data_IF_381380610412
#
_entry.id   IF_381380610412
#
_cell.length_a   1.000
_cell.length_b   1.000
_cell.length_c   1.000
_cell.angle_alpha   90.00
_cell.angle_beta   90.00
_cell.angle_gamma   90.00
#
_symmetry.space_group_name_H-M   'P 1'
#
loop_
_entity.id
_entity.type
_entity.pdbx_description
1 polymer ?
#
# COMPACT_ATOMS: atom_id res chain seq x y z
N UNK A 1 -0.08 35.05 29.38
CA UNK A 1 -0.98 33.96 28.49
C UNK A 1 0.67 33.30 27.82
N UNK A 2 0.60 32.25 27.57
CA UNK A 2 1.75 31.37 27.40
C UNK A 2 1.60 31.57 25.57
N UNK A 3 3.12 31.88 24.93
CA UNK A 3 2.71 31.54 23.48
C UNK A 3 2.37 30.39 22.48
N UNK A 4 2.31 29.30 23.50
CA UNK A 4 2.80 27.74 22.94
C UNK A 4 1.08 27.11 23.67
N UNK A 5 0.03 26.16 23.15
CA UNK A 5 -0.55 25.42 23.61
C UNK A 5 0.03 24.56 24.45
N UNK A 6 1.29 23.81 23.82
CA UNK A 6 1.61 22.71 24.22
C UNK A 6 3.50 22.75 23.93
N UNK A 7 3.98 22.47 25.04
CA UNK A 7 5.81 22.14 25.00
C UNK A 7 5.67 20.81 25.15
N UNK A 8 7.21 20.16 24.49
CA UNK A 8 7.58 18.63 24.38
C UNK A 8 9.03 18.99 25.04
N UNK A 9 9.14 18.77 26.60
CA UNK A 9 10.49 19.02 27.10
C UNK A 9 11.69 17.48 27.13
N UNK A 10 12.81 18.55 27.05
CA UNK A 10 14.06 17.20 27.22
C UNK A 10 14.25 15.70 26.49
N UNK A 11 13.27 16.04 25.61
CA UNK A 11 13.17 14.63 24.31
C UNK A 11 14.61 14.78 23.72
N UNK A 12 15.20 13.67 22.97
CA UNK A 12 16.22 13.75 22.06
C UNK A 12 15.59 14.13 20.78
N UNK A 13 15.74 14.90 19.95
CA UNK A 13 14.50 15.09 19.16
C UNK A 13 15.54 14.42 17.71
N UNK A 14 14.89 13.79 16.94
CA UNK A 14 15.27 13.00 15.88
C UNK A 14 13.85 13.20 14.86
N UNK A 15 15.39 13.99 13.50
CA UNK A 15 14.31 14.48 12.13
C UNK A 15 15.12 14.21 11.45
N UNK A 16 14.78 13.16 10.36
CA UNK A 16 15.78 12.79 9.23
C UNK A 16 16.43 13.69 8.03
N UNK A 17 15.07 14.53 8.07
CA UNK A 17 14.63 16.01 7.08
C UNK A 17 15.73 16.89 7.33
N UNK A 18 15.75 17.22 8.77
CA UNK A 18 16.68 18.04 8.20
C UNK A 18 17.98 17.98 9.28
N UNK A 19 18.41 16.55 9.49
CA UNK A 19 19.34 15.68 10.37
C UNK A 19 19.50 15.91 12.06
N UNK A 20 18.53 17.16 12.30
CA UNK A 20 18.56 16.90 14.04
C UNK A 20 18.78 15.73 14.51
N UNK A 21 19.76 15.76 15.24
CA UNK A 21 19.73 14.76 16.32
C UNK A 21 20.66 15.05 17.53
N UNK A 22 19.40 16.13 18.72
CA UNK A 22 19.87 16.11 19.75
C UNK A 22 19.32 16.78 20.91
N UNK A 23 19.15 16.50 21.97
CA UNK A 23 18.09 16.87 23.10
C UNK A 23 17.75 18.77 23.06
N UNK A 24 16.55 18.44 22.77
CA UNK A 24 15.62 20.04 22.84
C UNK A 24 14.12 19.96 23.34
N UNK A 25 13.53 21.13 23.46
CA UNK A 25 12.20 21.08 23.76
C UNK A 25 11.60 21.65 22.18
N UNK A 26 10.42 21.20 21.91
CA UNK A 26 9.49 21.53 20.96
C UNK A 26 8.52 22.24 21.60
N UNK A 27 8.13 23.47 20.67
CA UNK A 27 7.18 24.38 21.43
C UNK A 27 5.91 24.39 20.22
N UNK A 28 4.87 24.17 19.90
CA UNK A 28 3.40 23.63 19.49
C UNK A 28 2.58 24.83 19.96
N UNK A 29 1.85 25.80 18.70
CA UNK A 29 0.83 26.27 18.72
C UNK A 29 -0.65 26.22 17.48
N UNK A 30 -1.53 25.72 17.51
CA UNK A 30 -2.54 25.55 16.57
C UNK A 30 -2.32 24.69 15.89
N UNK A 31 -1.71 24.12 16.39
CA UNK A 31 -1.36 22.14 15.89
C UNK A 31 0.20 22.35 14.99
N UNK A 32 0.83 23.82 14.72
CA UNK A 32 2.32 23.61 14.64
C UNK A 32 3.17 23.99 15.48
N UNK A 33 4.44 23.40 14.81
CA UNK A 33 5.36 23.77 15.79
C UNK A 33 6.43 25.08 15.50
N UNK A 34 6.20 25.63 16.36
CA UNK A 34 6.68 27.21 16.39
C UNK A 34 7.87 27.47 17.10
N UNK A 35 8.74 26.64 17.59
CA UNK A 35 9.95 26.69 17.92
C UNK A 35 10.35 25.23 18.53
N UNK A 36 11.64 25.18 18.21
CA UNK A 36 13.05 24.47 19.03
C UNK A 36 13.92 24.57 19.60
N UNK A 37 13.79 24.27 20.79
CA UNK A 37 15.24 25.60 21.36
C UNK A 37 15.22 24.26 22.77
N UNK A 38 16.83 24.81 22.99
CA UNK A 38 17.46 24.28 24.04
C UNK A 38 17.27 24.70 26.08
N UNK A 39 16.65 25.77 25.45
CA UNK A 39 16.03 26.58 27.11
C UNK A 39 14.47 26.13 26.73
N UNK A 40 13.56 26.06 28.12
CA UNK A 40 12.60 26.21 28.68
C UNK A 40 11.66 27.08 27.91
N UNK A 41 10.47 26.47 27.13
CA UNK A 41 9.25 26.97 26.28
C UNK A 41 8.52 27.08 27.70
N UNK A 42 7.74 27.87 27.60
CA UNK A 42 6.35 28.80 28.46
C UNK A 42 5.18 28.08 27.19
N UNK A 43 4.44 27.07 27.68
CA UNK A 43 3.41 26.56 27.19
C UNK A 43 1.96 26.26 28.15
N UNK A 44 0.74 26.14 27.70
CA UNK A 44 -0.48 26.02 28.98
C UNK A 44 -0.39 24.57 29.19
N UNK A 45 0.50 23.34 28.72
CA UNK A 45 0.44 22.18 28.57
C UNK A 45 1.79 21.56 28.59
N UNK A 46 2.56 20.80 29.18
CA UNK A 46 3.98 20.31 29.28
C UNK A 46 3.95 19.04 29.14
N UNK A 47 4.55 18.03 27.84
CA UNK A 47 4.56 16.86 28.07
C UNK A 47 6.05 16.25 28.43
N UNK A 48 6.37 15.91 29.43
CA UNK A 48 8.03 15.52 29.91
C UNK A 48 8.45 14.76 29.22
N UNK A 49 9.24 14.42 28.20
CA UNK A 49 9.89 13.32 26.95
C UNK A 49 11.23 13.51 27.84
N UNK A 50 11.91 13.60 28.98
CA UNK A 50 13.22 13.40 29.22
C UNK A 50 13.29 11.46 29.20
N UNK A 51 14.61 11.33 28.50
CA UNK A 51 14.94 9.47 28.18
C UNK A 51 14.28 9.44 26.99
N UNK A 52 13.25 10.17 26.48
CA UNK A 52 12.19 9.73 25.00
C UNK A 52 13.32 10.30 24.34
N UNK A 53 12.40 9.97 22.35
CA UNK A 53 12.77 10.20 21.24
C UNK A 53 11.80 10.62 21.14
N UNK A 54 11.74 12.29 20.39
CA UNK A 54 10.72 12.95 20.22
C UNK A 54 11.23 12.83 17.81
N UNK A 55 10.23 12.44 17.62
CA UNK A 55 10.44 12.43 16.46
C UNK A 55 9.04 13.02 15.24
N UNK A 56 9.06 13.05 13.86
CA UNK A 56 7.49 13.12 13.51
C UNK A 56 7.06 12.04 13.30
N UNK A 57 5.64 11.96 13.55
CA UNK A 57 5.01 10.86 13.50
C UNK A 57 5.41 9.92 11.90
N UNK A 58 5.29 8.84 12.30
CA UNK A 58 4.90 8.00 10.85
C UNK A 58 4.42 7.91 10.05
N UNK A 59 4.20 7.88 8.64
CA UNK A 59 3.59 7.78 7.86
C UNK A 59 3.38 6.40 7.13
N UNK A 60 2.74 5.56 7.06
CA UNK A 60 2.04 4.33 6.91
C UNK A 60 1.42 4.22 5.38
N UNK A 61 2.27 3.91 4.45
CA UNK A 61 2.02 3.96 3.11
C UNK A 61 1.28 3.02 2.24
N UNK A 62 1.37 1.94 3.27
CA UNK A 62 0.49 0.38 2.90
C UNK A 62 -0.33 -0.18 4.16
N UNK A 63 -1.65 0.40 4.14
CA UNK A 63 -2.52 -0.25 5.10
C UNK A 63 -3.81 -0.61 4.39
N UNK A 64 -4.65 -1.66 5.15
CA UNK A 64 -5.54 -2.13 4.48
C UNK A 64 -6.71 -1.52 5.21
N UNK A 65 -7.02 -0.74 5.68
CA UNK A 65 -8.45 -0.33 6.76
C UNK A 65 -9.68 -0.48 6.58
N UNK A 66 -9.88 -1.51 7.47
CA UNK A 66 -11.50 -2.37 6.92
C UNK A 66 -11.94 -1.82 8.29
N UNK A 67 -11.70 -1.54 9.10
CA UNK A 67 -12.32 -1.19 10.59
C UNK A 67 -11.30 0.22 11.39
N UNK A 68 -12.46 1.03 12.43
CA UNK A 68 -11.67 1.55 13.32
C UNK A 68 -10.34 0.98 14.15
N UNK A 69 -10.47 0.08 14.51
CA UNK A 69 -9.34 -0.61 15.28
C UNK A 69 -7.58 -0.60 14.57
N UNK A 70 -7.89 -0.61 13.42
CA UNK A 70 -6.46 -0.45 12.67
C UNK A 70 -6.14 0.78 12.92
N UNK A 71 -6.83 1.88 13.19
CA UNK A 71 -6.30 3.43 13.22
C UNK A 71 -5.73 3.61 14.42
N UNK A 72 -6.87 2.76 15.47
CA UNK A 72 -6.61 2.85 16.96
C UNK A 72 -4.92 1.60 17.21
N UNK A 73 -4.69 1.08 16.61
CA UNK A 73 -3.17 0.29 16.84
C UNK A 73 -1.84 0.90 16.02
N UNK A 74 -2.43 1.32 14.72
CA UNK A 74 -1.36 2.19 14.38
C UNK A 74 -0.71 3.56 15.46
N UNK A 75 -2.16 3.79 15.43
CA UNK A 75 -1.31 5.18 16.77
C UNK A 75 -1.19 4.97 18.17
N UNK A 76 -1.15 3.63 18.57
CA UNK A 76 -0.17 3.49 19.45
C UNK A 76 1.11 2.79 19.11
N UNK A 77 1.05 2.68 17.97
CA UNK A 77 2.95 2.19 17.22
C UNK A 77 3.34 3.81 16.70
N UNK A 78 3.16 4.83 16.90
CA UNK A 78 3.82 5.67 16.39
C UNK A 78 3.33 6.20 15.02
N UNK A 79 2.10 5.77 14.40
CA UNK A 79 1.72 6.18 13.08
C UNK A 79 0.79 7.58 13.53
N UNK A 80 1.13 8.45 12.95
CA UNK A 80 0.12 9.86 12.51
C UNK A 80 -0.84 10.18 11.51
N UNK A 81 -0.02 9.37 10.09
CA UNK A 81 -0.82 9.29 8.68
C UNK A 81 -0.80 7.84 8.31
N UNK A 82 -2.27 7.26 8.22
CA UNK A 82 -2.11 6.04 7.10
C UNK A 82 -2.57 6.05 5.97
N UNK A 83 -1.80 5.19 4.68
CA UNK A 83 -2.36 5.63 3.41
C UNK A 83 -2.86 3.88 2.62
N UNK A 84 -4.05 4.14 2.13
CA UNK A 84 -4.13 2.99 1.59
C UNK A 84 -3.88 3.29 0.20
N UNK A 85 -2.93 2.64 -0.45
CA UNK A 85 -2.04 3.55 -1.50
C UNK A 85 -1.94 2.27 -2.47
N UNK A 86 -2.02 0.69 -2.23
CA UNK A 86 -2.33 -0.03 -2.83
C UNK A 86 -3.59 -1.06 -3.63
N UNK A 87 -4.67 -1.19 -3.10
CA UNK A 87 -5.15 -2.05 -3.04
C UNK A 87 -6.69 -0.70 -3.56
N UNK A 88 -6.96 0.60 -2.51
CA UNK A 88 -6.78 1.79 -2.95
C UNK A 88 -9.01 1.59 -2.94
N UNK A 89 -9.55 2.58 -3.49
CA UNK A 89 -11.25 2.71 -3.35
C UNK A 89 -11.48 2.63 -5.30
N UNK A 90 -12.66 2.53 -5.09
CA UNK A 90 -13.50 2.78 -6.73
C UNK A 90 -14.46 4.02 -6.25
N UNK A 91 -14.62 4.44 -5.28
CA UNK A 91 -14.91 5.73 -4.56
C UNK A 91 -14.22 6.60 -3.67
N UNK A 92 -13.50 7.36 -3.79
CA UNK A 92 -12.95 8.26 -3.23
C UNK A 92 -13.86 9.47 -1.89
N UNK A 93 -14.93 9.50 -2.79
CA UNK A 93 -16.14 10.57 -1.92
C UNK A 93 -16.36 9.76 -0.22
N UNK A 94 -16.66 8.04 -1.13
CA UNK A 94 -17.31 6.93 -0.58
C UNK A 94 -15.88 6.65 0.82
N UNK A 95 -15.22 6.45 0.27
CA UNK A 95 -13.88 6.37 1.54
C UNK A 95 -13.63 7.27 2.19
N UNK A 96 -13.36 8.47 2.14
CA UNK A 96 -13.22 9.75 3.10
C UNK A 96 -14.37 10.09 3.60
N UNK A 97 -15.77 9.95 3.45
CA UNK A 97 -17.27 9.80 4.52
C UNK A 97 -17.06 8.99 5.21
N UNK A 98 -16.35 7.41 4.98
CA UNK A 98 -16.68 6.70 6.35
C UNK A 98 -15.67 6.98 7.38
N UNK A 99 -14.36 7.26 6.96
CA UNK A 99 -13.28 7.73 8.01
C UNK A 99 -13.32 9.26 8.92
N UNK A 100 -14.02 10.04 8.23
CA UNK A 100 -13.88 11.74 8.59
C UNK A 100 -14.29 11.94 9.76
N UNK A 101 -13.39 12.45 10.67
CA UNK A 101 -13.96 12.74 12.30
C UNK A 101 -13.96 11.59 12.78
N UNK A 102 -13.48 10.45 12.64
CA UNK A 102 -13.97 9.42 13.27
C UNK A 102 -12.63 8.42 13.51
N UNK A 103 -11.40 8.83 12.82
CA UNK A 103 -9.85 8.40 13.15
C UNK A 103 -9.12 9.25 13.74
N UNK A 104 -8.26 8.37 14.52
CA UNK A 104 -7.39 9.56 15.86
C UNK A 104 -6.17 10.10 14.78
N UNK A 105 -6.01 9.32 13.83
CA UNK A 105 -4.52 9.59 12.97
C UNK A 105 -5.51 10.33 11.35
N UNK A 106 -4.62 11.03 10.52
CA UNK A 106 -4.87 11.46 9.57
C UNK A 106 -4.67 10.07 8.24
N UNK A 107 -5.27 10.16 7.32
CA UNK A 107 -5.73 8.82 6.14
C UNK A 107 -5.93 9.63 4.82
N UNK A 108 -6.05 8.48 3.89
CA UNK A 108 -5.86 8.98 2.93
C UNK A 108 -6.19 7.35 2.30
N UNK A 109 -6.20 7.84 0.55
CA UNK A 109 -6.58 6.68 -0.19
C UNK A 109 -5.70 7.14 -1.62
N UNK A 110 -5.44 5.88 -2.60
CA UNK A 110 -5.34 5.80 -3.99
C UNK A 110 -6.88 5.33 -4.89
N UNK A 111 -7.26 6.25 -5.66
CA UNK A 111 -7.98 5.08 -6.76
C UNK A 111 -7.78 4.15 -7.14
N UNK A 112 -8.14 2.59 -7.11
CA UNK A 112 -7.37 1.45 -7.00
C UNK A 112 -7.80 1.02 -8.78
N UNK A 113 -6.85 0.52 -9.14
CA UNK A 113 -7.48 -0.47 -10.70
C UNK A 113 -7.99 -1.65 -10.10
N UNK A 114 -7.96 -2.46 -8.86
CA UNK A 114 -8.29 -3.31 -8.24
C UNK A 114 -10.34 -3.17 -8.53
N UNK A 115 -10.45 -2.26 -7.57
CA UNK A 115 -11.71 -2.27 -7.30
C UNK A 115 -12.46 -1.54 -8.60
N UNK A 116 -11.79 -0.53 -9.24
CA UNK A 116 -12.31 0.16 -10.53
C UNK A 116 -12.95 -0.99 -11.39
N UNK A 117 -11.46 -1.97 -11.66
CA UNK A 117 -12.02 -3.15 -12.71
C UNK A 117 -13.05 -3.81 -12.47
N UNK A 118 -13.06 -4.34 -10.78
CA UNK A 118 -13.96 -5.31 -10.12
C UNK A 118 -15.70 -4.49 -10.70
N UNK A 119 -15.38 -3.50 -10.65
CA UNK A 119 -17.12 -3.10 -11.07
C UNK A 119 -17.27 -2.08 -12.39
N UNK A 120 -16.49 -2.46 -13.07
CA UNK A 120 -16.55 -1.95 -14.87
C UNK A 120 -16.92 -3.48 -14.91
N UNK A 121 -16.67 -4.76 -14.42
CA UNK A 121 -16.39 -5.91 -14.54
C UNK A 121 -17.64 -6.75 -14.51
N UNK A 122 -17.90 -5.73 -13.10
CA UNK A 122 -18.98 -7.08 -11.96
C UNK A 122 -18.61 -8.18 -11.28
N UNK A 123 -17.62 -7.92 -11.23
CA UNK A 123 -16.73 -9.26 -10.18
C UNK A 123 -17.62 -9.34 -8.89
N UNK A 124 -17.88 -10.34 -8.59
CA UNK A 124 -18.47 -10.78 -7.19
C UNK A 124 -17.47 -10.82 -6.05
N UNK A 125 -16.16 -10.27 -5.91
CA UNK A 125 -15.58 -10.33 -5.28
C UNK A 125 -15.58 -9.30 -4.55
N UNK A 126 -15.01 -8.99 -2.88
CA UNK A 126 -15.38 -7.86 -1.92
C UNK A 126 -14.28 -7.19 -1.66
N UNK A 127 -13.44 -7.53 -2.20
CA UNK A 127 -11.78 -6.78 -1.23
C UNK A 127 -10.66 -7.30 -3.22
N UNK A 128 -10.62 -8.40 -3.26
CA UNK A 128 -10.32 -8.66 -4.54
C UNK A 128 -10.41 -9.20 -5.73
N UNK A 129 -10.62 -9.22 -6.83
CA UNK A 129 -10.88 -10.18 -7.73
C UNK A 129 -11.76 -11.66 -7.54
N UNK A 130 -12.56 -12.17 -7.40
CA UNK A 130 -12.96 -13.79 -7.08
C UNK A 130 -13.69 -14.10 -8.56
N UNK A 131 -13.36 -13.34 -10.03
CA UNK A 131 -14.58 -13.29 -10.98
C UNK A 131 -13.42 -13.08 -12.43
N UNK A 132 -14.41 -13.00 -13.32
CA UNK A 132 -13.51 -12.01 -14.72
C UNK A 132 -12.55 -10.90 -14.61
N UNK A 133 -12.77 -10.08 -13.76
CA UNK A 133 -11.83 -9.19 -13.30
C UNK A 133 -10.47 -9.77 -12.95
N UNK A 134 -10.37 -10.36 -12.54
CA UNK A 134 -9.04 -11.15 -11.79
C UNK A 134 -8.79 -12.10 -13.21
N UNK A 135 -9.23 -12.87 -14.03
CA UNK A 135 -8.64 -13.41 -14.93
C UNK A 135 -9.11 -13.40 -16.75
N UNK A 136 -9.57 -12.41 -17.12
CA UNK A 136 -9.94 -12.48 -18.35
C UNK A 136 -9.43 -10.72 -18.94
N UNK A 137 -9.19 -10.44 -19.92
CA UNK A 137 -8.62 -9.38 -20.58
C UNK A 137 -9.56 -8.32 -20.38
N UNK A 138 -9.68 -7.08 -20.26
CA UNK A 138 -10.47 -6.34 -20.50
C UNK A 138 -10.84 -5.85 -22.30
N UNK A 139 -12.37 -5.33 -22.06
CA UNK A 139 -12.30 -5.13 -23.68
C UNK A 139 -11.88 -3.55 -24.03
N UNK A 140 -12.11 -2.91 -24.79
CA UNK A 140 -11.85 -1.23 -25.40
C UNK A 140 -12.75 -0.86 -24.32
N UNK A 141 -14.03 -0.52 -24.12
CA UNK A 141 -14.69 0.11 -23.64
C UNK A 141 -15.28 0.18 -22.46
N UNK A 142 -14.79 -1.52 -21.53
CA UNK A 142 -14.25 -1.54 -20.04
C UNK A 142 -12.85 -0.76 -20.07
N UNK A 143 -11.94 -0.99 -20.74
CA UNK A 143 -10.70 0.15 -20.39
C UNK A 143 -10.60 1.52 -20.49
N UNK A 144 -11.39 1.90 -21.23
CA UNK A 144 -12.38 3.29 -21.11
C UNK A 144 -13.34 4.07 -20.52
N UNK A 145 -14.05 3.22 -19.70
CA UNK A 145 -14.56 3.03 -18.58
C UNK A 145 -13.67 3.12 -17.17
N UNK A 146 -12.91 2.40 -17.42
CA UNK A 146 -12.17 2.81 -15.90
C UNK A 146 -11.17 3.82 -16.20
N UNK A 147 -10.58 4.41 -17.15
CA UNK A 147 -10.03 5.45 -17.55
C UNK A 147 -10.64 6.38 -17.10
N UNK A 148 -12.27 6.86 -17.09
CA UNK A 148 -12.76 7.53 -16.39
C UNK A 148 -12.92 8.10 -15.46
N UNK A 149 -13.31 6.34 -14.39
CA UNK A 149 -13.10 6.43 -13.23
C UNK A 149 -12.42 6.59 -12.59
N UNK A 150 -10.88 6.38 -12.87
CA UNK A 150 -9.05 6.78 -12.71
C UNK A 150 -9.27 8.38 -12.43
N UNK A 151 -9.41 8.62 -13.78
CA UNK A 151 -9.69 10.60 -13.87
C UNK A 151 -10.34 11.20 -12.69
N UNK A 152 -11.96 10.30 -12.26
CA UNK A 152 -12.76 10.97 -11.49
C UNK A 152 -12.12 10.95 -9.81
N UNK A 153 -11.43 9.84 -10.23
CA UNK A 153 -10.87 9.66 -8.46
C UNK A 153 -9.66 10.27 -8.05
N UNK A 154 -8.64 10.85 -9.10
CA UNK A 154 -7.79 11.68 -9.14
C UNK A 154 -8.25 13.01 -8.79
N UNK A 155 -9.34 13.84 -9.93
CA UNK A 155 -9.78 14.82 -9.74
C UNK A 155 -10.25 15.06 -8.48
N UNK A 156 -11.14 13.80 -7.72
CA UNK A 156 -12.01 13.99 -6.00
C UNK A 156 -11.07 14.23 -5.45
N UNK A 157 -9.76 14.14 -5.15
CA UNK A 157 -8.17 13.77 -3.98
C UNK A 157 -8.16 12.54 -3.94
N UNK A 158 -7.78 11.07 -4.97
CA UNK A 158 -7.39 10.14 -4.25
C UNK A 158 -5.67 10.53 -4.80
N UNK A 159 -5.01 10.20 -3.80
CA UNK A 159 -3.54 10.66 -3.75
C UNK A 159 -2.62 9.79 -5.43
N UNK A 160 -3.06 8.94 -5.62
CA UNK A 160 -2.20 7.67 -5.93
C UNK A 160 -3.14 6.93 -6.98
N UNK A 161 -2.82 6.66 -8.05
CA UNK A 161 -3.37 5.37 -8.56
C UNK A 161 -2.61 3.58 -8.10
N UNK A 162 -3.63 2.71 -7.60
CA UNK A 162 -2.99 1.63 -6.71
C UNK A 162 -3.50 0.84 -7.79
N UNK A 163 -2.20 -0.35 -7.29
CA UNK A 163 -2.17 -1.58 -8.52
C UNK A 163 -2.10 -2.68 -7.99
N UNK A 164 -3.08 -3.72 -8.04
CA UNK A 164 -2.77 -4.91 -7.93
C UNK A 164 -2.78 -6.38 -9.05
N UNK A 165 -1.30 -6.63 -9.66
CA UNK A 165 -1.21 -6.86 -10.51
C UNK A 165 -1.44 -8.63 -10.78
N UNK A 166 -1.05 -9.28 -9.72
CA UNK A 166 -0.92 -10.76 -9.08
C UNK A 166 -2.50 -11.52 -8.63
N UNK A 167 -3.39 -10.31 -8.62
CA UNK A 167 -4.70 -9.91 -8.32
C UNK A 167 -6.09 -10.09 -9.55
N UNK A 168 -5.14 -9.11 -10.57
CA UNK A 168 -5.71 -9.17 -11.88
C UNK A 168 -4.74 -9.35 -13.33
N UNK A 169 -4.50 -10.73 -13.04
CA UNK A 169 -3.67 -11.52 -13.84
C UNK A 169 -4.00 -11.41 -15.75
N UNK A 170 -5.29 -11.61 -15.40
CA UNK A 170 -5.79 -10.91 -16.80
C UNK A 170 -5.97 -9.38 -17.24
N UNK A 171 -5.67 -8.38 -16.88
CA UNK A 171 -5.14 -7.33 -17.24
C UNK A 171 -4.21 -7.60 -18.20
N UNK A 172 -4.38 -6.55 -19.18
CA UNK A 172 -3.37 -6.79 -20.29
C UNK A 172 -1.93 -5.46 -20.20
N UNK A 173 -1.06 -5.82 -20.92
CA UNK A 173 0.06 -4.50 -20.69
C UNK A 173 -0.38 -3.13 -21.34
N UNK A 174 -1.40 -3.33 -22.23
CA UNK A 174 -2.41 -2.35 -23.00
C UNK A 174 -3.18 -1.58 -21.99
N UNK A 175 -3.91 -2.06 -21.29
CA UNK A 175 -4.29 -1.77 -20.28
C UNK A 175 -3.48 -0.77 -18.95
N UNK A 176 -2.46 -1.66 -18.40
CA UNK A 176 -1.65 -1.11 -17.48
C UNK A 176 -0.91 0.12 -17.99
N UNK A 177 -0.77 0.19 -19.39
CA UNK A 177 0.12 1.70 -19.80
C UNK A 177 -1.03 2.34 -20.01
N UNK A 178 -2.28 2.36 -20.22
CA UNK A 178 -3.46 3.30 -20.05
C UNK A 178 -3.86 4.29 -18.76
N UNK A 179 -3.59 3.02 -17.83
CA UNK A 179 -3.80 3.54 -16.76
C UNK A 179 -2.95 3.50 -16.02
N UNK A 180 -1.36 4.07 -16.09
CA UNK A 180 -0.33 4.63 -16.06
C UNK A 180 0.06 5.87 -16.45
N UNK A 181 -1.13 6.19 -17.97
CA UNK A 181 -0.86 7.74 -18.50
C UNK A 181 -1.89 8.91 -17.53
N UNK A 182 -3.07 7.94 -17.12
CA UNK A 182 -3.81 8.93 -16.34
C UNK A 182 -2.82 9.22 -14.75
N UNK A 183 -2.46 8.60 -14.72
CA UNK A 183 -1.83 8.79 -13.13
C UNK A 183 -0.89 9.92 -13.29
N UNK A 184 -0.13 9.31 -14.99
CA UNK A 184 1.03 10.43 -14.79
C UNK A 184 0.29 11.98 -14.99
N UNK A 185 -1.15 12.19 -16.07
CA UNK A 185 -1.56 13.11 -16.49
C UNK A 185 -1.73 13.78 -15.56
N UNK A 186 -1.73 13.46 -14.28
CA UNK A 186 -2.54 13.93 -12.65
C UNK A 186 -1.48 14.04 -11.74
N UNK A 187 0.15 14.10 -12.15
CA UNK A 187 1.32 13.94 -12.08
C UNK A 187 1.30 13.28 -10.41
N UNK A 188 0.15 11.87 -10.14
CA UNK A 188 0.30 10.70 -9.50
C UNK A 188 0.91 9.88 -9.62
N UNK A 189 0.90 9.15 -8.21
CA UNK A 189 1.91 7.71 -8.14
C UNK A 189 1.34 6.62 -8.77
N UNK A 190 1.76 5.48 -9.19
CA UNK A 190 1.57 4.25 -9.24
C UNK A 190 2.06 3.58 -8.48
N UNK A 191 1.74 2.97 -7.44
CA UNK A 191 1.82 1.67 -6.46
C UNK A 191 1.10 0.71 -6.99
N UNK A 192 1.95 -0.21 -6.88
CA UNK A 192 2.30 -1.71 -7.57
C UNK A 192 2.68 -2.80 -6.95
N UNK A 193 1.88 -3.52 -6.95
CA UNK A 193 1.69 -4.74 -6.44
C UNK A 193 2.08 -5.86 -7.58
N UNK A 194 3.51 -6.35 -7.32
CA UNK A 194 4.19 -7.02 -8.83
C UNK A 194 2.88 -8.47 -9.65
N UNK A 195 2.50 -8.51 -10.80
CA UNK A 195 2.05 -9.32 -11.30
C UNK A 195 2.80 -10.87 -10.61
N UNK A 196 4.00 -11.05 -10.43
CA UNK A 196 5.05 -12.06 -10.59
C UNK A 196 5.28 -12.57 -9.20
N UNK A 197 5.96 -13.76 -8.84
CA UNK A 197 6.53 -13.94 -7.66
C UNK A 197 7.62 -14.55 -7.51
N UNK A 198 8.88 -14.47 -7.24
CA UNK A 198 10.34 -15.28 -7.00
C UNK A 198 11.01 -15.11 -8.34
N UNK A 199 12.05 -16.01 -8.05
CA UNK A 199 12.55 -16.17 -9.46
C UNK A 199 12.97 -16.89 -10.86
N UNK A 200 10.95 -17.96 -10.90
CA UNK A 200 10.75 -19.01 -11.16
C UNK A 200 10.09 -18.57 -12.67
N UNK A 201 10.86 -18.75 -13.82
CA UNK A 201 10.19 -18.32 -14.78
C UNK A 201 9.37 -19.49 -15.63
N UNK A 202 8.31 -19.07 -16.33
CA UNK A 202 7.24 -17.84 -16.20
C UNK A 202 6.69 -16.90 -15.50
N UNK A 203 6.87 -15.60 -15.37
CA UNK A 203 5.76 -15.05 -14.39
C UNK A 203 6.48 -15.01 -13.33
N UNK A 204 8.34 -14.77 -13.08
CA UNK A 204 8.76 -14.24 -11.76
C UNK A 204 8.64 -12.68 -11.92
N UNK A 205 9.42 -12.41 -10.47
CA UNK A 205 9.83 -10.74 -10.22
C UNK A 205 10.27 -10.44 -10.75
N UNK A 206 11.24 -10.30 -11.28
CA UNK A 206 12.08 -9.77 -12.93
C UNK A 206 11.66 -9.75 -13.77
N UNK A 207 10.62 -10.47 -14.48
CA UNK A 207 9.91 -10.07 -15.88
C UNK A 207 8.98 -9.20 -15.21
N UNK A 208 7.55 -9.00 -13.56
CA UNK A 208 7.21 -8.40 -13.70
C UNK A 208 7.48 -7.02 -13.14
N UNK A 209 9.02 -6.82 -12.83
CA UNK A 209 9.81 -5.52 -13.04
C UNK A 209 9.71 -5.02 -13.71
N UNK A 210 10.02 -5.40 -14.84
CA UNK A 210 10.47 -5.15 -16.11
C UNK A 210 9.32 -4.38 -16.89
N UNK A 211 7.82 -5.46 -16.67
CA UNK A 211 6.53 -5.09 -16.88
C UNK A 211 5.89 -3.21 -16.76
N UNK A 212 6.51 -3.19 -14.92
CA UNK A 212 5.81 -1.69 -14.43
C UNK A 212 7.26 -1.00 -14.56
N UNK A 213 8.29 -1.03 -14.74
CA UNK A 213 9.83 -0.24 -14.99
C UNK A 213 8.88 0.27 -16.64
N UNK A 214 8.77 -0.55 -17.63
CA UNK A 214 8.51 0.13 -19.04
C UNK A 214 7.48 0.68 -19.41
N UNK A 215 6.27 0.64 -18.22
CA UNK A 215 5.17 1.43 -18.06
C UNK A 215 5.44 2.62 -17.94
N UNK A 216 6.20 2.75 -16.70
CA UNK A 216 6.75 3.93 -16.24
C UNK A 216 7.06 5.03 -17.14
N UNK A 217 7.85 4.18 -17.45
CA UNK A 217 9.31 4.68 -18.77
C UNK A 217 8.64 5.19 -19.88
N UNK A 218 7.15 4.79 -20.02
CA UNK A 218 7.26 5.13 -21.65
C UNK A 218 5.74 5.97 -21.32
N UNK A 219 5.44 6.68 -20.17
CA UNK A 219 4.37 7.01 -19.93
C UNK A 219 4.99 8.29 -18.28
N UNK A 220 6.27 8.08 -18.29
CA UNK A 220 6.51 9.47 -17.22
C UNK A 220 6.51 9.45 -15.92
N UNK A 221 5.26 7.97 -15.28
CA UNK A 221 4.21 8.09 -14.50
C UNK A 221 5.83 8.02 -13.50
N UNK A 222 5.47 8.30 -11.44
CA UNK A 222 6.33 7.97 -11.01
C UNK A 222 5.67 6.36 -10.18
N UNK A 223 6.40 5.52 -9.54
CA UNK A 223 6.77 4.38 -9.96
C UNK A 223 7.16 3.72 -8.39
N UNK A 224 5.70 3.40 -7.57
CA UNK A 224 6.43 2.74 -6.61
C UNK A 224 5.55 1.33 -6.12
N UNK A 225 7.31 0.38 -6.36
CA UNK A 225 7.10 -1.21 -5.73
C UNK A 225 6.54 -1.31 -4.70
N UNK A 226 5.42 -1.92 -4.82
CA UNK A 226 5.27 -2.17 -2.74
C UNK A 226 5.93 -3.58 -2.50
N UNK A 227 5.77 -3.58 -1.18
CA UNK A 227 6.59 -5.02 -0.39
C UNK A 227 7.71 -5.74 -1.12
N UNK A 228 8.36 -5.46 -1.75
CA UNK A 228 9.42 -5.80 -2.47
C UNK A 228 9.95 -7.06 -1.89
N UNK A 229 10.01 -7.26 -0.40
CA UNK A 229 10.99 -8.63 -0.38
C UNK A 229 9.66 -9.63 -0.79
N UNK A 230 8.20 -9.52 -0.15
CA UNK A 230 7.34 -10.91 -0.17
C UNK A 230 7.23 -11.30 -1.74
N UNK A 231 7.01 -10.66 -2.62
CA UNK A 231 7.27 -10.64 -4.05
C UNK A 231 8.16 -11.09 -4.62
N UNK A 232 9.84 -10.42 -4.41
CA UNK A 232 11.09 -10.97 -4.58
C UNK A 232 11.74 -11.82 -4.01
N UNK A 233 10.97 -12.29 -2.75
CA UNK A 233 12.00 -13.48 -2.30
C UNK A 233 13.32 -13.54 -2.11
N UNK A 234 14.27 -14.46 -2.63
CA UNK A 234 15.72 -14.64 -3.39
C UNK A 234 15.74 -13.68 -4.06
N UNK A 235 15.09 -13.10 -5.40
CA UNK A 235 15.41 -12.22 -6.46
C UNK A 235 15.28 -10.76 -5.60
N UNK A 236 15.10 -10.76 -4.07
CA UNK A 236 15.52 -9.34 -3.64
C UNK A 236 16.43 -8.46 -4.49
N UNK A 237 17.42 -9.00 -4.01
CA UNK A 237 18.67 -8.28 -4.28
C UNK A 237 19.03 -7.58 -5.63
N UNK A 238 18.47 -8.56 -6.83
CA UNK A 238 18.23 -8.13 -8.31
C UNK A 238 17.77 -7.00 -8.47
N UNK A 239 16.46 -7.30 -8.08
CA UNK A 239 15.40 -6.35 -8.04
C UNK A 239 15.99 -4.96 -7.70
N UNK A 240 16.26 -4.68 -6.40
CA UNK A 240 16.79 -3.55 -6.08
C UNK A 240 17.96 -3.11 -6.75
N UNK A 241 18.97 -4.04 -7.73
CA UNK A 241 19.54 -3.59 -8.59
C UNK A 241 19.33 -2.62 -9.46
N UNK A 242 18.31 -3.84 -10.37
CA UNK A 242 16.94 -2.69 -11.60
C UNK A 242 16.14 -1.69 -11.24
N UNK A 243 15.82 -1.33 -10.13
CA UNK A 243 15.74 0.07 -9.31
C UNK A 243 16.70 1.01 -8.86
N UNK A 244 17.85 0.55 -8.11
CA UNK A 244 19.03 1.42 -8.37
C UNK A 244 19.28 1.92 -10.02
N UNK A 245 19.65 0.78 -10.63
CA UNK A 245 19.42 1.27 -12.25
C UNK A 245 18.78 2.42 -12.99
N UNK A 246 17.64 1.96 -12.50
CA UNK A 246 16.09 3.19 -13.36
C UNK A 246 16.37 4.94 -12.81
N UNK A 247 16.44 4.60 -11.37
CA UNK A 247 16.76 5.61 -10.59
C UNK A 247 18.33 6.63 -11.86
N UNK A 248 19.23 5.70 -11.38
CA UNK A 248 20.65 6.59 -12.21
C UNK A 248 20.26 7.00 -13.41
N UNK A 249 19.14 6.35 -14.66
CA UNK A 249 19.25 7.12 -15.61
C UNK A 249 17.66 8.18 -15.55
N UNK A 250 17.05 8.80 -14.22
CA UNK A 250 16.26 10.03 -14.07
C UNK A 250 14.98 9.16 -14.20
N UNK A 251 14.50 8.18 -13.67
CA UNK A 251 13.50 7.67 -13.10
C UNK A 251 12.95 7.84 -12.23
N UNK A 252 11.80 8.12 -11.58
CA UNK A 252 11.07 8.21 -10.35
C UNK A 252 10.51 7.05 -9.94
N UNK A 253 11.40 6.55 -9.11
CA UNK A 253 10.78 4.66 -8.78
C UNK A 253 11.50 4.82 -7.13
N UNK A 254 10.84 3.92 -6.48
CA UNK A 254 10.83 4.12 -4.99
C UNK A 254 9.99 2.24 -4.69
N UNK A 255 10.65 1.84 -3.91
CA UNK A 255 10.26 0.68 -3.10
C UNK A 255 9.61 0.45 -1.55
N UNK A 256 9.59 -0.27 -1.04
CA UNK A 256 8.98 -0.39 0.41
C UNK A 256 8.88 -2.03 0.68
N UNK A 257 9.15 -2.14 1.84
CA UNK A 257 9.35 -3.72 2.37
C UNK A 257 8.32 -3.95 3.90
N UNK A 258 7.58 -4.79 4.58
CA UNK A 258 7.78 -5.01 5.89
C UNK A 258 8.71 -6.20 6.01
N UNK A 259 8.06 -6.10 7.69
CA UNK A 259 9.03 -7.18 8.78
C UNK A 259 8.54 -8.19 9.23
N UNK A 260 7.50 -8.77 8.58
CA UNK A 260 6.92 -10.06 8.51
C UNK A 260 7.34 -11.30 7.70
N UNK A 261 6.97 -12.28 7.98
CA UNK A 261 7.18 -13.84 7.30
C UNK A 261 5.36 -14.47 6.70
N UNK A 262 4.94 -13.78 6.55
CA UNK A 262 3.58 -14.18 6.03
C UNK A 262 3.00 -12.77 5.15
N UNK A 263 2.10 -13.34 4.60
CA UNK A 263 0.95 -12.23 3.56
C UNK A 263 -0.18 -13.16 4.38
N UNK A 264 -1.20 -11.29 3.73
CA UNK A 264 -2.51 -11.90 4.38
C UNK A 264 -3.38 -11.98 3.12
N UNK A 265 -4.32 -12.86 2.40
CA UNK A 265 -5.74 -12.44 1.54
C UNK A 265 -6.65 -12.91 1.54
N UNK A 266 -7.55 -12.57 0.32
CA UNK A 266 -8.41 -13.23 -0.04
C UNK A 266 -8.19 -14.90 -0.51
N UNK A 267 -8.98 -16.07 -0.09
CA UNK A 267 -8.82 -17.24 -0.48
C UNK A 267 -9.16 -17.71 -1.85
N UNK A 268 -10.70 -17.00 -2.16
CA UNK A 268 -11.30 -17.20 -3.31
C UNK A 268 -10.50 -16.07 -4.33
N UNK A 269 -9.26 -15.45 -4.29
CA UNK A 269 -9.24 -14.68 -5.09
C UNK A 269 -8.15 -15.27 -6.11
N UNK A 270 -7.96 -15.18 -7.52
CA UNK A 270 -7.25 -15.24 -8.27
C UNK A 270 -5.95 -16.17 -8.18
N UNK A 271 -5.60 -15.32 -6.92
CA UNK A 271 -3.92 -15.98 -6.48
C UNK A 271 -3.95 -17.80 -6.26
N UNK A 272 -4.89 -17.92 -5.69
CA UNK A 272 -5.01 -19.49 -5.27
C UNK A 272 -6.19 -20.37 -6.97
N UNK A 273 -5.65 -19.81 -7.96
CA UNK A 273 -6.35 -20.78 -9.10
C UNK A 273 -5.27 -21.77 -9.57
N UNK A 274 -5.54 -22.56 -10.52
CA UNK A 274 -4.73 -23.84 -10.42
C UNK A 274 -3.66 -23.39 -11.01
N UNK A 275 -2.49 -24.57 -10.26
CA UNK A 275 -1.25 -24.21 -10.60
C UNK A 275 -0.41 -23.10 -9.34
N UNK A 276 -1.29 -22.71 -7.82
CA UNK A 276 -0.79 -21.47 -7.42
C UNK A 276 0.46 -22.18 -5.99
N UNK A 277 0.05 -23.61 -6.03
CA UNK A 277 1.84 -24.04 -5.45
C UNK A 277 2.94 -24.07 -6.04
N UNK A 278 2.70 -24.19 -7.53
CA UNK A 278 4.31 -24.35 -8.23
C UNK A 278 5.07 -23.01 -8.14
N UNK A 279 3.44 -21.28 -8.58
CA UNK A 279 3.89 -20.34 -8.79
C UNK A 279 4.35 -19.79 -7.69
N UNK A 280 3.91 -20.03 -6.45
CA UNK A 280 4.07 -19.62 -5.01
C UNK A 280 5.14 -19.99 -4.22
N UNK A 281 5.45 -21.65 -4.54
CA UNK A 281 6.33 -22.00 -4.16
C UNK A 281 6.29 -22.91 -2.62
N UNK A 282 4.55 -23.20 -2.25
CA UNK A 282 3.93 -22.68 -0.85
C UNK A 282 2.70 -24.20 -1.39
N UNK A 283 2.42 -24.65 0.24
CA UNK A 283 1.42 -25.81 -0.30
C UNK A 283 0.34 -25.75 1.02
N UNK A 284 -0.41 -26.60 1.24
CA UNK A 284 -1.96 -26.78 2.39
C UNK A 284 -1.61 -26.08 3.35
N UNK A 285 -0.29 -26.65 3.69
CA UNK A 285 -0.07 -26.40 5.27
C UNK A 285 0.67 -25.41 5.45
N UNK A 286 0.91 -24.78 4.61
CA UNK A 286 1.59 -22.77 5.14
C UNK A 286 0.25 -22.21 4.62
N UNK A 287 -1.10 -22.48 4.75
CA UNK A 287 -2.18 -21.33 4.67
C UNK A 287 -2.38 -21.51 6.16
N UNK A 288 -2.60 -20.37 7.13
CA UNK A 288 -3.48 -20.48 7.78
C UNK A 288 -5.10 -19.72 8.13
N UNK A 289 -5.68 -20.51 8.29
CA UNK A 289 -7.49 -19.38 8.51
C UNK A 289 -7.48 -19.00 10.00
N UNK A 290 -7.14 -17.70 10.00
CA UNK A 290 -7.04 -16.83 10.87
C UNK A 290 -8.15 -16.50 11.72
N UNK A 291 -9.33 -17.21 11.32
CA UNK A 291 -10.69 -17.06 12.52
C UNK A 291 -10.71 -18.56 13.63
N UNK A 292 -9.92 -19.73 12.82
CA UNK A 292 -9.76 -20.65 14.42
C UNK A 292 -8.32 -20.98 14.40
N UNK A 293 -7.43 -20.39 13.62
CA UNK A 293 -5.84 -20.97 13.65
C UNK A 293 -5.55 -21.87 13.04
N UNK A 294 -6.28 -22.62 12.42
CA UNK A 294 -6.02 -24.39 11.61
C UNK A 294 -5.30 -23.92 10.63
N UNK A 295 -4.47 -24.56 10.39
CA UNK A 295 -3.51 -25.10 9.12
C UNK A 295 -4.47 -25.50 7.90
N UNK A 296 -4.78 -25.50 6.84
CA UNK A 296 -5.37 -25.82 5.69
C UNK A 296 -4.73 -27.17 5.07
N UNK A 297 -5.48 -28.22 4.58
CA UNK A 297 -5.19 -29.29 3.95
C UNK A 297 -5.93 -29.16 2.31
N UNK A 298 -5.91 -29.98 1.42
CA UNK A 298 -6.47 -29.87 0.68
C UNK A 298 -7.59 -30.09 0.59
N UNK A 299 -8.20 -31.11 1.15
CA UNK A 299 -10.03 -30.80 1.24
C UNK A 299 -10.31 -29.38 1.90
N UNK A 300 -10.09 -28.81 3.23
CA UNK A 300 -10.13 -27.61 4.33
C UNK A 300 -10.10 -26.63 3.04
N UNK A 301 -9.42 -26.53 1.99
CA UNK A 301 -8.50 -25.43 1.19
C UNK A 301 -10.01 -25.31 -0.14
N UNK A 302 -10.24 -26.35 -0.54
CA UNK A 302 -11.73 -26.30 -1.53
C UNK A 302 -12.78 -25.96 -0.69
N UNK A 303 -13.02 -26.48 0.15
CA UNK A 303 -14.38 -25.62 1.09
C UNK A 303 -14.14 -24.78 1.89
N UNK A 304 -13.09 -24.07 2.01
CA UNK A 304 -12.46 -22.64 2.55
C UNK A 304 -12.88 -21.81 1.28
N UNK A 305 -12.00 -21.89 -0.24
CA UNK A 305 -12.34 -21.21 -1.17
C UNK A 305 -13.83 -21.16 -1.39
N UNK A 306 -14.46 -22.25 -1.69
CA UNK A 306 -16.01 -21.97 -1.90
C UNK A 306 -16.76 -20.79 -1.23
N UNK A 307 -16.29 -21.32 0.54
CA UNK A 307 -17.16 -19.77 1.21
C UNK A 307 -16.69 -19.02 0.84
N UNK A 308 -14.98 -18.25 0.51
CA UNK A 308 -14.32 -17.41 0.85
C UNK A 308 -13.66 -16.96 2.20
N UNK A 309 -12.71 -16.31 2.14
CA UNK A 309 -12.53 -15.70 3.28
C UNK A 309 -10.70 -15.29 3.73
N UNK A 310 -10.58 -14.84 4.84
CA UNK A 310 -8.80 -14.30 4.77
C UNK A 310 -8.30 -15.88 5.06
N UNK A 311 -6.91 -15.67 4.67
CA UNK A 311 -6.15 -16.81 4.50
C UNK A 311 -4.75 -16.18 4.78
N UNK A 312 -3.63 -16.66 6.01
CA UNK A 312 -2.59 -16.33 5.82
C UNK A 312 -1.70 -17.19 5.25
N UNK A 313 -0.40 -17.04 4.24
CA UNK A 313 0.16 -17.78 3.88
C UNK A 313 1.98 -17.25 4.21
N UNK A 314 2.33 -17.96 4.71
CA UNK A 314 3.62 -18.34 5.33
C UNK A 314 4.08 -18.69 3.80
N UNK A 315 5.43 -17.87 3.62
CA UNK A 315 6.64 -18.13 2.64
C UNK A 315 8.12 -17.71 2.72
#
# INVERSE_FOLDING_TARGET
>A
MSNNDLAIEGGRIIDPHSGMDYTANVGISNGTITEISSSKIDADKIINAKDRIVCPGFIDLHCHPQDLDIFNVQAYDGVTTTLELEVGTDDIDTFYQRWEGKTPINFGSSIGHIPVRMKVMKDPGTFVPSGDAGRREATANEIDEMKDLLTKGLDRGALAVGFGLDYTRGASRKEIVEMFKIASEHEASCHVHLRGKGDKSPNDSIEALQEVIAAAAITNASLHVVHINSTGMKAVPTLLEMISGARQYGMDISTECYPYSAGMTKIESALFDDGWQDHYGIDYDQLLRPDTGEFLNAESFEDYREKGGWVIAFS
#
